data_IF_127150320421
#
_entry.id   IF_127150320421
#
_cell.length_a   1.000
_cell.length_b   1.000
_cell.length_c   1.000
_cell.angle_alpha   90.00
_cell.angle_beta   90.00
_cell.angle_gamma   90.00
#
_symmetry.space_group_name_H-M   'P 1'
#
loop_
_entity.id
_entity.type
_entity.pdbx_description
1 polymer ?
#
# COMPACT_ATOMS: atom_id res chain seq x y z
N UNK A 1 -24.80 32.59 13.01
CA UNK A 1 -25.46 31.48 13.63
C UNK A 1 -25.80 30.57 12.39
N UNK A 2 -25.27 29.53 12.29
CA UNK A 2 -26.29 28.60 10.96
C UNK A 2 -26.03 27.06 11.68
N UNK A 3 -27.41 27.06 12.01
CA UNK A 3 -27.87 25.66 12.52
C UNK A 3 -28.20 24.84 11.36
N UNK A 4 -27.17 23.76 11.05
CA UNK A 4 -27.06 22.29 10.72
C UNK A 4 -28.15 21.42 11.43
N UNK A 5 -29.36 20.94 10.99
CA UNK A 5 -30.03 20.44 11.65
C UNK A 5 -29.58 19.10 11.99
N UNK A 6 -29.70 18.02 12.81
CA UNK A 6 -29.30 16.59 13.00
C UNK A 6 -29.41 15.67 12.54
N UNK A 7 -30.52 15.48 11.44
CA UNK A 7 -31.24 14.89 10.59
C UNK A 7 -30.86 13.82 9.62
N UNK A 8 -29.79 14.21 8.62
CA UNK A 8 -29.66 13.80 7.38
C UNK A 8 -28.56 12.79 7.79
N UNK A 9 -28.14 12.15 9.03
CA UNK A 9 -27.35 11.35 9.74
C UNK A 9 -27.92 9.73 9.92
N UNK A 10 -29.09 9.85 9.59
CA UNK A 10 -30.17 8.26 9.41
C UNK A 10 -30.11 8.14 7.96
N UNK A 11 -28.72 7.87 7.61
CA UNK A 11 -28.86 6.93 6.15
C UNK A 11 -28.94 5.24 6.58
N UNK A 12 -29.87 4.32 6.50
CA UNK A 12 -29.76 3.34 6.83
C UNK A 12 -28.25 2.23 5.26
N UNK A 13 -27.73 1.55 6.38
CA UNK A 13 -26.53 0.88 5.18
C UNK A 13 -27.46 0.23 4.45
N UNK A 14 -26.78 0.18 2.99
CA UNK A 14 -27.19 -0.68 1.85
C UNK A 14 -26.42 -2.00 2.56
N UNK A 15 -28.22 -3.30 2.21
CA UNK A 15 -27.33 -4.63 2.44
C UNK A 15 -26.00 -4.57 1.72
N UNK A 16 -25.34 -5.62 2.22
CA UNK A 16 -24.11 -5.72 1.60
C UNK A 16 -24.62 -6.95 0.60
N UNK A 17 -24.02 -6.75 -0.31
CA UNK A 17 -24.24 -8.02 -1.37
C UNK A 17 -23.70 -9.46 -0.94
N UNK A 18 -23.96 -10.44 -0.94
CA UNK A 18 -23.61 -11.65 -0.54
C UNK A 18 -22.41 -12.34 -1.58
N UNK A 19 -20.87 -12.45 -0.78
CA UNK A 19 -19.78 -12.59 -1.16
C UNK A 19 -20.13 -13.83 -1.88
N UNK A 20 -20.12 -14.39 -2.98
CA UNK A 20 -20.00 -15.53 -3.73
C UNK A 20 -18.38 -16.25 -3.42
N UNK A 21 -17.88 -17.42 -2.66
CA UNK A 21 -16.82 -17.70 -2.85
C UNK A 21 -16.23 -17.94 -4.27
N UNK A 22 -15.12 -17.66 -4.81
CA UNK A 22 -14.38 -18.10 -5.89
C UNK A 22 -14.08 -19.29 -5.79
N UNK A 23 -14.65 -20.47 -6.45
CA UNK A 23 -14.37 -21.87 -6.64
C UNK A 23 -12.85 -22.14 -7.14
N UNK A 24 -11.87 -22.25 -6.14
CA UNK A 24 -10.91 -22.86 -6.76
C UNK A 24 -10.71 -24.39 -7.58
N UNK A 25 -10.43 -23.42 -8.53
CA UNK A 25 -9.50 -25.39 -9.59
C UNK A 25 -8.59 -25.54 -9.17
N UNK A 26 -7.71 -26.49 -8.45
CA UNK A 26 -6.59 -26.99 -8.36
C UNK A 26 -5.63 -27.15 -10.31
N UNK A 27 -4.86 -26.40 -9.87
CA UNK A 27 -3.72 -26.61 -11.17
C UNK A 27 -2.57 -27.20 -10.87
N UNK A 28 -2.27 -28.72 -10.81
CA UNK A 28 -0.68 -29.23 -10.73
C UNK A 28 0.49 -28.02 -11.57
N UNK A 29 1.12 -28.27 -11.40
CA UNK A 29 1.90 -27.21 -11.50
C UNK A 29 2.66 -27.95 -12.94
N UNK A 30 3.21 -26.51 -14.10
CA UNK A 30 4.31 -26.09 -13.96
C UNK A 30 4.72 -24.93 -14.20
N UNK A 31 5.73 -24.59 -13.25
CA UNK A 31 6.76 -22.78 -12.71
C UNK A 31 5.72 -21.97 -14.06
N UNK A 32 5.92 -20.66 -13.27
CA UNK A 32 5.36 -19.88 -14.03
C UNK A 32 6.82 -18.92 -14.25
N UNK A 33 6.75 -18.57 -15.90
CA UNK A 33 7.95 -17.36 -16.06
C UNK A 33 7.27 -16.16 -15.45
N UNK A 34 9.16 -15.93 -14.94
CA UNK A 34 8.72 -14.46 -13.69
C UNK A 34 7.97 -13.20 -15.01
N UNK A 35 7.65 -12.28 -13.83
CA UNK A 35 6.83 -11.25 -14.54
C UNK A 35 7.74 -10.15 -15.30
N UNK A 36 7.53 -9.37 -16.24
CA UNK A 36 8.24 -8.46 -16.27
C UNK A 36 8.08 -7.00 -15.51
N UNK A 37 9.02 -6.87 -14.76
CA UNK A 37 9.18 -5.67 -13.67
C UNK A 37 9.71 -4.93 -14.42
N UNK A 38 9.52 -3.16 -14.17
CA UNK A 38 11.01 -2.13 -14.54
C UNK A 38 11.97 -2.44 -13.43
N UNK A 39 12.75 -1.49 -13.86
CA UNK A 39 14.30 -1.24 -13.23
C UNK A 39 13.96 -0.67 -11.75
N UNK A 40 12.58 -0.49 -11.17
CA UNK A 40 12.26 -0.27 -9.75
C UNK A 40 11.22 -1.47 -9.09
N UNK A 41 10.62 -2.85 -9.81
CA UNK A 41 10.16 -3.75 -9.56
C UNK A 41 8.79 -3.10 -9.40
N UNK A 42 8.31 -2.65 -10.54
CA UNK A 42 6.66 -2.59 -10.60
C UNK A 42 5.95 -3.46 -11.60
N UNK A 43 4.84 -3.82 -11.71
CA UNK A 43 4.67 -4.52 -12.63
C UNK A 43 4.23 -3.66 -13.72
N UNK A 44 4.64 -4.06 -14.99
CA UNK A 44 4.52 -3.31 -16.32
C UNK A 44 2.71 -3.49 -16.71
N UNK A 45 1.57 -2.53 -16.53
CA UNK A 45 0.58 -2.69 -17.21
C UNK A 45 0.64 -2.30 -18.40
N UNK A 46 0.56 -3.29 -19.42
CA UNK A 46 0.20 -2.37 -20.94
C UNK A 46 -1.33 -1.74 -20.76
N UNK A 47 -1.54 -0.65 -20.62
CA UNK A 47 -2.59 -0.39 -21.49
C UNK A 47 -3.41 -0.47 -22.46
N UNK A 48 -4.36 -0.78 -22.41
CA UNK A 48 -4.91 -1.29 -23.68
C UNK A 48 -5.04 0.13 -24.92
N UNK A 49 -4.40 0.15 -25.91
CA UNK A 49 -5.01 1.03 -26.82
C UNK A 49 -6.40 0.81 -27.38
N UNK A 50 -7.06 2.14 -27.29
CA UNK A 50 -8.41 1.96 -28.07
C UNK A 50 -8.67 1.83 -29.66
N UNK A 51 -9.16 0.84 -29.75
CA UNK A 51 -8.79 0.74 -31.53
C UNK A 51 -10.00 1.02 -32.11
N UNK A 52 -9.48 1.76 -33.20
CA UNK A 52 -10.66 2.14 -34.25
C UNK A 52 -11.92 1.48 -34.43
N UNK A 53 -13.38 1.27 -34.55
CA UNK A 53 -13.97 0.60 -35.01
C UNK A 53 -14.17 1.07 -36.63
N UNK A 54 -13.27 -0.02 -37.10
CA UNK A 54 -14.16 -0.50 -38.63
C UNK A 54 -14.05 -1.84 -38.95
N UNK A 55 -15.23 -2.43 -39.90
CA UNK A 55 -15.80 -3.37 -39.58
C UNK A 55 -15.61 -4.72 -40.36
N UNK A 56 -15.80 -5.36 -40.45
CA UNK A 56 -16.26 -6.92 -41.83
C UNK A 56 -15.21 -8.20 -41.47
N UNK A 57 -15.63 -8.84 -40.39
CA UNK A 57 -15.48 -10.41 -40.48
C UNK A 57 -14.06 -10.79 -41.34
N UNK A 58 -13.68 -11.42 -40.29
CA UNK A 58 -12.49 -12.84 -40.73
C UNK A 58 -12.86 -14.40 -38.76
N UNK A 59 -13.51 -15.07 -39.12
CA UNK A 59 -13.62 -16.51 -37.97
C UNK A 59 -12.02 -16.72 -38.12
N UNK A 60 -11.48 -16.37 -36.84
CA UNK A 60 -10.11 -17.50 -36.74
C UNK A 60 -10.36 -17.70 -34.90
N UNK A 61 -9.86 -19.08 -34.63
CA UNK A 61 -9.94 -19.10 -33.36
C UNK A 61 -9.41 -18.22 -32.56
N UNK A 62 -9.64 -18.24 -31.12
CA UNK A 62 -9.56 -17.69 -30.12
C UNK A 62 -8.54 -17.35 -29.68
N UNK A 63 -7.64 -16.68 -29.98
CA UNK A 63 -6.46 -16.50 -29.59
C UNK A 63 -6.26 -16.06 -28.44
N UNK A 64 -6.26 -16.58 -27.20
CA UNK A 64 -6.23 -16.36 -26.08
C UNK A 64 -5.53 -15.28 -25.38
N UNK A 65 -6.02 -14.36 -25.51
CA UNK A 65 -5.78 -12.85 -25.14
C UNK A 65 -5.18 -13.14 -23.92
N UNK A 66 -3.87 -13.74 -23.78
CA UNK A 66 -3.04 -13.23 -21.65
C UNK A 66 -3.35 -12.29 -21.64
N UNK A 67 -4.27 -12.07 -20.79
CA UNK A 67 -4.76 -11.02 -19.79
C UNK A 67 -3.57 -11.00 -18.75
N UNK A 68 -1.85 -11.26 -19.07
CA UNK A 68 -1.07 -10.81 -18.05
C UNK A 68 -1.77 -9.48 -17.03
N UNK A 69 -2.62 -9.94 -16.48
CA UNK A 69 -3.10 -9.93 -14.86
C UNK A 69 -1.68 -10.25 -14.09
N UNK A 70 -0.77 -9.50 -14.35
CA UNK A 70 0.40 -10.24 -13.31
C UNK A 70 -0.31 -9.58 -12.08
N UNK A 71 -0.74 -10.97 -11.58
CA UNK A 71 -1.05 -10.98 -10.02
C UNK A 71 -0.12 -10.09 -9.03
N UNK A 72 0.26 -9.26 -8.78
CA UNK A 72 1.04 -8.98 -8.01
C UNK A 72 0.66 -9.29 -6.80
N UNK A 73 1.58 -10.65 -5.73
CA UNK A 73 0.74 -10.68 -4.87
C UNK A 73 1.35 -9.47 -3.47
N UNK A 74 0.69 -9.57 -2.28
CA UNK A 74 1.09 -8.30 -1.64
C UNK A 74 2.33 -8.36 -0.77
N UNK A 75 2.67 -9.47 -1.54
CA UNK A 75 4.31 -9.65 -0.81
C UNK A 75 5.10 -8.91 -1.58
N UNK A 76 4.77 -8.82 -2.82
CA UNK A 76 5.34 -8.39 -3.77
C UNK A 76 5.58 -7.08 -3.59
N UNK A 77 4.55 -6.62 -3.97
CA UNK A 77 4.32 -5.11 -3.82
C UNK A 77 4.56 -4.39 -2.61
N UNK A 78 4.33 -4.98 -1.39
CA UNK A 78 4.68 -4.61 -0.01
C UNK A 78 6.03 -4.47 0.57
N UNK A 79 6.50 -5.50 0.00
CA UNK A 79 7.83 -5.99 0.56
C UNK A 79 9.22 -6.37 -0.12
N UNK A 80 8.73 -6.82 -0.93
CA UNK A 80 9.79 -7.64 -2.07
C UNK A 80 10.19 -6.28 -3.27
N UNK A 81 9.54 -5.64 -3.98
CA UNK A 81 9.79 -4.42 -4.66
C UNK A 81 10.54 -3.10 -4.21
N UNK A 82 11.90 -3.03 -5.24
CA UNK A 82 13.01 -1.87 -4.73
C UNK A 82 12.61 -1.30 -4.34
N UNK A 83 11.68 -0.05 -4.82
CA UNK A 83 11.11 1.10 -4.14
C UNK A 83 10.52 0.88 -2.75
N UNK A 84 9.75 -0.41 -2.29
CA UNK A 84 9.61 -0.97 -1.25
C UNK A 84 10.18 -0.77 -0.24
N UNK A 85 11.26 -1.78 -0.69
CA UNK A 85 12.48 -1.77 0.63
C UNK A 85 13.18 -0.75 0.51
N UNK A 86 13.62 0.18 -0.49
CA UNK A 86 14.53 1.00 -0.08
C UNK A 86 13.84 2.20 0.63
N UNK A 87 12.11 2.47 0.92
CA UNK A 87 11.21 2.88 1.90
C UNK A 87 11.45 2.42 2.87
N UNK A 88 11.12 1.29 3.13
CA UNK A 88 11.61 0.53 4.52
C UNK A 88 12.70 0.27 5.34
N UNK A 89 13.74 0.82 4.19
CA UNK A 89 15.72 0.93 5.03
C UNK A 89 15.53 2.04 5.23
N UNK A 90 14.97 3.64 4.77
CA UNK A 90 14.80 4.52 5.20
C UNK A 90 13.76 5.11 6.19
N UNK A 91 12.77 4.18 6.62
CA UNK A 91 12.11 4.13 7.74
C UNK A 91 12.91 3.69 9.04
N UNK A 92 13.14 2.52 8.65
CA UNK A 92 14.02 1.70 9.21
C UNK A 92 15.30 2.49 10.27
N UNK A 93 15.92 3.14 9.19
CA UNK A 93 17.18 3.93 9.79
C UNK A 93 16.83 5.16 10.92
N UNK A 94 15.19 6.01 10.12
CA UNK A 94 15.04 6.76 10.98
C UNK A 94 14.33 6.87 12.46
N UNK A 95 13.49 5.88 12.25
CA UNK A 95 12.53 5.01 13.57
C UNK A 95 13.13 4.23 14.76
N UNK A 96 14.27 3.91 14.00
CA UNK A 96 14.72 2.41 14.48
C UNK A 96 13.96 1.14 14.50
N UNK A 97 13.24 1.01 13.58
CA UNK A 97 11.98 0.06 12.86
C UNK A 97 12.40 -1.66 12.86
N UNK A 98 12.39 -1.79 13.69
CA UNK A 98 12.84 -3.25 14.23
C UNK A 98 11.49 -4.93 14.10
N UNK A 99 10.78 -3.83 13.00
CA UNK A 99 9.68 -4.77 12.36
C UNK A 99 10.23 -5.39 11.28
N UNK A 100 9.54 -6.80 10.96
CA UNK A 100 10.06 -7.72 10.40
C UNK A 100 9.46 -7.05 8.83
N UNK A 101 10.22 -7.00 7.56
CA UNK A 101 9.89 -6.47 6.62
C UNK A 101 9.49 -7.42 5.45
N UNK A 102 10.29 -9.00 5.73
CA UNK A 102 10.15 -9.65 4.37
C UNK A 102 8.93 -9.77 3.57
N UNK A 103 7.96 -10.44 4.78
CA UNK A 103 6.77 -10.77 4.52
C UNK A 103 5.68 -10.12 4.89
N UNK A 104 4.71 -10.15 4.70
CA UNK A 104 3.39 -10.16 5.33
C UNK A 104 3.08 -10.68 6.45
N UNK A 105 2.93 -11.80 6.98
CA UNK A 105 3.26 -12.94 8.27
C UNK A 105 4.33 -12.05 8.81
N UNK A 106 5.68 -12.18 8.66
CA UNK A 106 6.79 -11.68 9.75
C UNK A 106 6.24 -10.76 9.80
N UNK A 107 5.42 -9.53 9.18
CA UNK A 107 5.50 -8.18 9.23
C UNK A 107 4.03 -8.05 10.50
N UNK A 108 3.38 -8.88 10.05
CA UNK A 108 2.05 -8.77 10.97
C UNK A 108 2.43 -9.14 12.37
N UNK A 109 3.75 -10.28 12.57
CA UNK A 109 3.64 -11.19 13.48
C UNK A 109 4.80 -9.98 14.36
N UNK A 110 5.20 -9.39 13.88
CA UNK A 110 6.39 -8.60 14.67
C UNK A 110 6.03 -7.48 15.25
N UNK A 111 4.93 -6.57 14.61
CA UNK A 111 4.07 -6.00 15.08
C UNK A 111 3.53 -6.22 16.10
N UNK A 112 2.51 -7.44 16.18
CA UNK A 112 2.16 -7.79 17.20
C UNK A 112 3.20 -8.06 18.89
N UNK A 113 4.03 -8.72 18.32
CA UNK A 113 5.44 -9.33 19.09
C UNK A 113 6.32 -7.80 19.67
N UNK A 114 6.07 -6.50 19.45
CA UNK A 114 6.29 -4.95 20.03
C UNK A 114 6.80 -4.93 21.42
N UNK A 115 8.27 -5.41 21.74
CA UNK A 115 8.24 -4.83 23.30
C UNK A 115 8.31 -3.51 23.68
N UNK A 116 7.20 -2.24 22.99
CA UNK A 116 8.31 -1.27 23.46
C UNK A 116 6.82 -0.20 24.36
N UNK A 117 7.21 0.79 25.05
CA UNK A 117 6.32 1.22 25.62
C UNK A 117 4.45 1.55 24.75
N UNK A 118 3.54 2.11 25.64
CA UNK A 118 2.12 2.26 24.63
C UNK A 118 2.69 3.35 23.59
N UNK A 119 3.14 4.41 24.00
CA UNK A 119 3.92 6.12 22.91
C UNK A 119 4.17 5.56 21.88
N UNK A 120 5.45 4.60 22.13
CA UNK A 120 6.37 4.34 20.83
C UNK A 120 5.37 3.18 19.90
N UNK A 121 4.88 2.31 20.58
CA UNK A 121 3.77 1.19 19.81
C UNK A 121 2.86 2.04 18.75
N UNK A 122 2.32 2.92 19.83
CA UNK A 122 1.27 3.57 18.65
C UNK A 122 2.23 4.68 17.42
N UNK A 123 2.79 5.32 17.74
CA UNK A 123 4.02 5.75 16.91
C UNK A 123 4.76 4.37 15.48
N UNK A 124 4.56 3.63 16.12
CA UNK A 124 5.73 2.69 14.78
C UNK A 124 4.26 2.04 14.27
N UNK A 125 3.15 1.54 15.07
CA UNK A 125 2.14 1.53 14.37
C UNK A 125 1.63 2.60 13.10
N UNK A 126 1.56 3.69 13.47
CA UNK A 126 1.57 5.19 12.74
C UNK A 126 2.38 4.99 11.10
N UNK A 127 3.57 5.00 11.73
CA UNK A 127 4.94 4.63 10.51
C UNK A 127 4.23 3.04 9.47
N UNK A 128 4.42 2.21 10.42
CA UNK A 128 4.03 1.19 9.40
C UNK A 128 2.78 1.41 8.46
N UNK A 129 1.65 2.37 9.33
CA UNK A 129 0.61 2.04 8.09
C UNK A 129 0.71 3.05 7.24
N UNK A 130 1.59 4.81 7.38
CA UNK A 130 1.91 5.52 6.18
C UNK A 130 2.76 4.58 5.66
N UNK A 131 3.67 3.77 6.14
CA UNK A 131 4.71 3.22 5.13
C UNK A 131 3.76 2.51 3.20
N UNK A 132 3.13 1.50 4.50
CA UNK A 132 2.25 0.39 3.51
C UNK A 132 1.47 1.68 2.27
N UNK A 133 0.62 2.44 3.31
CA UNK A 133 -0.61 3.62 1.86
C UNK A 133 0.98 4.15 1.38
N UNK A 134 1.79 4.66 1.50
CA UNK A 134 2.79 5.46 0.25
C UNK A 134 3.35 4.54 -0.60
N UNK A 135 3.40 3.29 -0.67
CA UNK A 135 4.20 1.91 -1.23
C UNK A 135 2.33 2.17 -2.40
N UNK A 136 1.71 1.82 -1.36
CA UNK A 136 0.04 1.98 -2.44
C UNK A 136 -0.10 3.35 -3.52
N UNK A 137 0.14 3.99 -2.40
CA UNK A 137 -0.05 5.60 -3.55
C UNK A 137 0.99 5.58 -4.54
N UNK A 138 2.40 5.22 -4.54
CA UNK A 138 3.44 5.64 -5.64
C UNK A 138 3.22 4.67 -6.85
N UNK A 139 2.55 3.04 -6.31
CA UNK A 139 2.40 2.25 -7.31
C UNK A 139 0.80 2.84 -8.19
N UNK A 140 0.20 3.47 -7.37
CA UNK A 140 -1.14 3.80 -8.45
C UNK A 140 -0.88 4.87 -8.77
N UNK A 141 -0.09 5.80 -8.53
CA UNK A 141 0.23 6.96 -9.12
C UNK A 141 1.36 6.32 -10.40
N UNK A 142 2.12 5.54 -10.40
CA UNK A 142 2.73 4.61 -11.71
C UNK A 142 1.70 4.25 -12.76
N UNK A 143 0.78 3.75 -12.05
CA UNK A 143 -0.11 3.01 -13.25
C UNK A 143 -1.26 3.79 -13.99
N UNK A 144 -1.86 4.89 -13.06
CA UNK A 144 -2.96 5.65 -13.68
C UNK A 144 -2.34 6.54 -14.49
N UNK A 145 -1.07 7.72 -13.29
CA UNK A 145 -0.57 9.01 -13.92
C UNK A 145 0.70 8.75 -14.37
N UNK A 146 1.12 7.70 -15.12
CA UNK A 146 2.54 7.37 -15.24
C UNK A 146 3.18 8.01 -14.54
N UNK A 147 3.50 8.66 -13.43
CA UNK A 147 4.28 9.70 -12.41
C UNK A 147 5.08 8.82 -11.64
N UNK A 148 6.20 8.42 -11.36
CA UNK A 148 6.93 8.16 -10.54
C UNK A 148 7.14 9.54 -9.27
N UNK A 149 7.28 8.58 -8.04
CA UNK A 149 7.33 9.39 -6.95
C UNK A 149 8.49 8.89 -6.50
N UNK A 150 9.98 9.90 -6.20
CA UNK A 150 10.88 8.87 -5.62
C UNK A 150 10.71 8.61 -4.02
N UNK A 151 11.60 7.77 -3.72
CA UNK A 151 11.30 7.17 -2.47
C UNK A 151 11.95 8.43 -1.37
N UNK A 152 12.92 9.13 -1.58
CA UNK A 152 13.11 10.37 -0.66
C UNK A 152 12.15 11.57 -0.67
N UNK A 153 11.72 11.74 -1.68
CA UNK A 153 10.49 12.93 -1.71
C UNK A 153 9.67 12.15 -0.58
N UNK A 154 9.17 10.67 -1.29
CA UNK A 154 7.83 10.29 -0.48
C UNK A 154 8.26 9.91 1.25
N UNK A 155 9.50 9.78 1.38
CA UNK A 155 10.10 9.72 2.50
C UNK A 155 10.33 11.10 3.80
N UNK A 156 10.57 11.58 2.95
CA UNK A 156 10.80 12.71 3.74
C UNK A 156 9.22 13.70 4.03
N UNK A 157 8.23 13.73 3.34
CA UNK A 157 6.52 14.01 3.72
C UNK A 157 5.91 13.20 4.35
N UNK A 158 6.52 12.14 4.48
CA UNK A 158 5.78 10.92 5.48
C UNK A 158 6.39 11.21 6.86
N UNK A 159 7.94 11.29 6.85
CA UNK A 159 8.35 12.18 8.25
C UNK A 159 7.75 13.31 8.76
N UNK A 160 7.63 13.97 7.47
CA UNK A 160 6.74 15.43 8.50
C UNK A 160 5.40 15.22 9.01
N UNK A 161 4.42 14.42 7.80
CA UNK A 161 3.41 14.26 8.77
C UNK A 161 2.97 13.50 9.80
N UNK A 162 4.14 12.52 10.08
CA UNK A 162 4.15 11.75 11.07
C UNK A 162 4.59 12.82 12.64
N UNK A 163 5.67 13.34 12.31
CA UNK A 163 6.04 14.49 13.43
C UNK A 163 5.05 15.61 13.32
N UNK A 164 4.11 16.48 12.85
CA UNK A 164 3.59 16.65 12.98
C UNK A 164 2.41 16.07 13.32
N UNK A 165 1.17 15.70 13.23
CA UNK A 165 0.74 14.33 14.22
C UNK A 165 0.82 13.87 15.42
N UNK A 166 2.32 13.92 15.88
CA UNK A 166 2.25 13.74 16.48
C UNK A 166 2.48 14.39 17.91
N UNK A 167 2.92 15.38 17.51
CA UNK A 167 3.01 17.08 18.20
C UNK A 167 1.59 17.19 18.82
N UNK A 168 0.74 17.45 17.62
CA UNK A 168 -0.30 17.72 17.69
C UNK A 168 -1.36 16.45 19.27
N UNK A 169 -1.06 15.37 18.41
CA UNK A 169 -1.41 14.62 20.10
C UNK A 169 -0.80 14.92 21.46
N UNK A 170 0.40 15.18 21.35
CA UNK A 170 1.36 15.48 22.36
C UNK A 170 0.58 16.81 23.23
N UNK A 171 0.38 18.00 22.03
CA UNK A 171 0.12 19.02 22.73
C UNK A 171 -1.05 18.71 23.70
N UNK A 172 -2.21 17.78 22.88
CA UNK A 172 -3.70 17.72 23.90
C UNK A 172 -3.34 16.54 24.59
N UNK A 173 -2.62 15.68 24.85
CA UNK A 173 -2.64 14.10 25.53
C UNK A 173 -1.60 14.49 26.36
N UNK A 174 -0.28 15.21 26.22
CA UNK A 174 0.74 15.07 26.78
C UNK A 174 1.31 13.61 26.97
N UNK A 175 1.04 12.38 26.24
CA UNK A 175 1.63 11.50 26.34
C UNK A 175 2.84 10.96 25.93
N UNK A 176 2.85 11.77 24.55
CA UNK A 176 4.19 11.09 23.38
C UNK A 176 5.17 12.04 23.42
N UNK A 177 5.66 12.90 24.72
CA UNK A 177 6.71 13.45 24.98
C UNK A 177 8.38 12.62 24.43
N UNK A 178 8.33 11.71 25.48
CA UNK A 178 9.28 10.76 24.81
C UNK A 178 9.38 10.39 23.31
N UNK A 179 8.32 10.16 23.15
CA UNK A 179 8.57 9.79 21.23
C UNK A 179 8.44 11.37 20.31
N UNK A 180 8.61 12.35 20.90
CA UNK A 180 9.20 13.61 20.17
C UNK A 180 10.45 13.59 19.95
N UNK A 181 11.33 13.33 21.27
CA UNK A 181 12.60 13.59 21.16
C UNK A 181 13.54 12.51 19.98
N UNK A 182 12.74 11.40 20.79
CA UNK A 182 13.16 10.38 18.98
C UNK A 182 13.07 10.67 17.43
N UNK A 183 11.87 11.40 17.78
CA UNK A 183 11.04 11.91 16.35
C UNK A 183 11.94 12.74 15.52
N UNK A 184 12.50 13.84 16.57
CA UNK A 184 13.11 14.69 15.92
C UNK A 184 14.85 14.53 16.40
N UNK A 185 15.45 13.44 16.28
CA UNK A 185 16.74 12.70 16.51
C UNK A 185 17.10 12.99 15.09
#
# INVERSE_FOLDING_TARGET
MFGHTEDECRKKPKPRTEWRPILRQDPLNPTPPQPLTDEEGFALVKKKAAAPIIGHRELSPPTQVQNNFDIEDLDQLFFQCKWAKDLWQSMRNWWNFTVDTSNKQAFTQSLVKLKKPKGEKQVTYAIAAAAIYSIWRARNEKIFSNHMIYVQTQNKLTREHIIQRTLILNNITRKYTHCIEKLLA
#
